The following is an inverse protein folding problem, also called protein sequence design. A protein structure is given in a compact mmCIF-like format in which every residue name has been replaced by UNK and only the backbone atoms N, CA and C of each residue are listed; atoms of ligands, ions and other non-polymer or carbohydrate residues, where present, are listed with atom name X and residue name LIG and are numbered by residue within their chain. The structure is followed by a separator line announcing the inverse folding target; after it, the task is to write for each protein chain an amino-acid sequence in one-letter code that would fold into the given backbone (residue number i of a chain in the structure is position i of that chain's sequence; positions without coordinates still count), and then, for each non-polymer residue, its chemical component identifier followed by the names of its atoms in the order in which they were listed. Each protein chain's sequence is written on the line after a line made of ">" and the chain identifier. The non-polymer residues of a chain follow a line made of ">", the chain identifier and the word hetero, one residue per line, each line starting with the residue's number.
data_IF_812307070425
#
_entry.id   IF_812307070425
#
_cell.length_a   1.000
_cell.length_b   1.000
_cell.length_c   1.000
_cell.angle_alpha   90.00
_cell.angle_beta   90.00
_cell.angle_gamma   90.00
#
_symmetry.space_group_name_H-M   'P 1'
#
loop_
_entity.id
_entity.type
_entity.pdbx_description
1 polymer ?
#
# COMPACT_ATOMS: atom_id res chain seq x y z
N UNK A 1 -5.36 11.73 2.43
CA UNK A 1 -3.84 12.91 2.23
C UNK A 1 -4.08 13.21 0.70
N UNK A 2 -4.63 13.59 0.10
CA UNK A 2 -4.82 14.07 -1.31
C UNK A 2 -3.81 15.00 -2.01
N UNK A 3 -2.83 16.14 -1.18
CA UNK A 3 -2.18 16.79 -1.60
C UNK A 3 -0.69 17.00 -1.80
N UNK A 4 -0.48 15.21 -1.03
CA UNK A 4 1.56 15.01 -1.52
C UNK A 4 1.34 13.75 -2.07
N UNK A 5 0.86 13.25 -3.04
CA UNK A 5 0.93 11.74 -3.54
C UNK A 5 2.32 12.13 -4.48
N UNK A 6 3.29 11.44 -3.86
CA UNK A 6 5.21 11.60 -5.02
C UNK A 6 4.62 10.43 -5.67
N UNK A 7 5.63 10.42 -6.63
CA UNK A 7 6.72 8.90 -7.04
C UNK A 7 7.60 8.18 -6.50
N UNK A 8 7.02 8.28 -5.39
CA UNK A 8 8.17 7.15 -4.63
C UNK A 8 8.03 6.02 -3.53
N UNK A 9 8.78 5.79 -3.13
CA UNK A 9 8.24 4.58 -2.45
C UNK A 9 7.54 4.99 -1.02
N UNK A 10 8.81 6.40 0.00
CA UNK A 10 8.12 6.53 0.99
C UNK A 10 6.53 7.51 0.84
N UNK A 11 6.37 8.34 -0.01
CA UNK A 11 4.94 8.38 -0.31
C UNK A 11 3.75 7.25 -0.44
N UNK A 12 4.23 6.41 -1.55
CA UNK A 12 3.59 5.03 -1.42
C UNK A 12 3.16 4.32 -0.22
N UNK A 13 3.91 3.85 0.58
CA UNK A 13 4.48 3.31 2.05
C UNK A 13 3.55 4.05 2.95
N UNK A 14 3.17 5.47 2.99
CA UNK A 14 2.15 6.54 4.13
C UNK A 14 0.86 5.72 3.40
N UNK A 15 0.87 5.68 1.94
CA UNK A 15 -0.44 5.67 1.45
C UNK A 15 -1.04 4.48 1.55
N UNK A 16 -0.26 3.11 1.84
CA UNK A 16 -0.57 2.09 1.65
C UNK A 16 -0.91 1.47 2.97
N UNK A 17 -0.25 1.85 4.15
CA UNK A 17 -0.68 2.17 5.67
C UNK A 17 -1.73 2.59 5.99
N UNK A 18 -2.10 4.31 5.52
CA UNK A 18 -3.29 4.81 5.86
C UNK A 18 -4.46 3.88 5.25
N UNK A 19 -4.31 2.96 3.89
CA UNK A 19 -5.45 2.45 3.41
C UNK A 19 -5.35 0.90 4.33
N UNK A 20 -4.43 1.05 4.21
CA UNK A 20 -4.45 -0.99 4.70
C UNK A 20 -5.29 -0.81 6.73
N UNK A 21 -5.00 0.64 6.98
CA UNK A 21 -5.65 0.62 8.45
C UNK A 21 -7.35 0.78 8.17
N UNK A 22 -7.79 1.61 7.03
CA UNK A 22 -9.33 1.40 6.97
C UNK A 22 -10.16 0.61 6.13
N UNK A 23 -9.12 -0.50 5.87
CA UNK A 23 -10.16 -1.78 5.05
C UNK A 23 -9.87 -2.74 5.80
N UNK A 24 -11.24 -2.85 6.41
CA UNK A 24 -11.77 -4.10 7.34
C UNK A 24 -12.00 -5.39 6.54
N UNK A 25 -11.01 -6.00 6.72
CA UNK A 25 -10.78 -7.45 5.89
C UNK A 25 -9.84 -8.51 6.37
N UNK A 26 -10.33 -9.53 6.85
CA UNK A 26 -9.30 -10.84 7.59
C UNK A 26 -8.17 -11.14 6.62
N UNK A 27 -9.12 -11.92 4.65
CA UNK A 27 -7.55 -12.05 4.30
C UNK A 27 -7.26 -11.10 3.57
N UNK A 28 -6.04 -11.18 4.20
CA UNK A 28 -4.64 -10.32 3.64
C UNK A 28 -4.52 -10.34 1.95
N UNK A 29 -4.96 -11.05 1.40
CA UNK A 29 -4.66 -11.17 -0.30
C UNK A 29 -5.68 -10.47 -0.80
N UNK A 30 -6.97 -10.44 -0.35
CA UNK A 30 -7.97 -10.03 -0.45
C UNK A 30 -7.92 -8.50 -0.08
N UNK A 31 -7.46 -8.09 0.99
CA UNK A 31 -7.53 -6.37 1.48
C UNK A 31 -5.89 -6.30 0.82
N UNK A 32 -5.05 -6.40 0.76
CA UNK A 32 -3.94 -6.06 -0.64
C UNK A 32 -4.62 -5.70 -1.98
N UNK A 33 -5.17 -6.66 -2.43
CA UNK A 33 -5.51 -6.12 -3.59
C UNK A 33 -6.95 -4.98 -3.83
N UNK A 34 -7.82 -4.76 -2.93
CA UNK A 34 -8.69 -3.97 -2.04
C UNK A 34 -7.76 -2.28 -2.07
N UNK A 35 -6.77 -2.32 -1.26
CA UNK A 35 -5.99 -1.41 -0.93
C UNK A 35 -5.24 -1.05 -2.72
N UNK A 36 -4.47 -2.06 -3.33
CA UNK A 36 -4.07 -1.29 -4.47
C UNK A 36 -5.44 -0.97 -5.45
N UNK A 37 -6.62 -1.57 -5.53
CA UNK A 37 -7.67 -0.88 -6.27
C UNK A 37 -7.87 0.61 -5.72
N UNK A 38 -8.11 0.66 -4.31
CA UNK A 38 -7.71 2.25 -4.06
C UNK A 38 -6.44 3.22 -4.16
N UNK A 39 -5.34 2.53 -3.90
CA UNK A 39 -4.33 3.05 -4.71
C UNK A 39 -3.60 3.29 -6.29
N UNK A 40 -4.69 3.07 -7.00
CA UNK A 40 -4.86 2.62 -8.20
C UNK A 40 -4.09 3.62 -9.17
N UNK A 41 -4.39 4.97 -8.49
CA UNK A 41 -3.64 6.52 -9.30
C UNK A 41 -2.60 6.93 -8.42
N UNK A 42 -2.27 5.85 -7.92
CA UNK A 42 -0.59 6.73 -7.06
C UNK A 42 0.54 6.64 -7.97
N UNK A 43 1.22 7.59 -8.45
CA UNK A 43 2.22 7.63 -8.97
C UNK A 43 3.50 6.70 -9.00
N UNK A 44 3.84 6.13 -7.98
CA UNK A 44 4.68 5.33 -7.56
C UNK A 44 4.07 4.27 -7.91
N UNK A 45 3.10 3.19 -7.89
CA UNK A 45 2.50 2.18 -8.57
C UNK A 45 2.21 2.19 -9.82
N UNK A 46 1.54 3.01 -10.12
CA UNK A 46 2.16 3.57 -12.27
C UNK A 46 2.92 3.30 -12.40
N UNK A 47 4.11 4.24 -12.13
CA UNK A 47 5.57 3.66 -12.76
C UNK A 47 6.17 2.44 -12.26
N UNK A 48 6.19 2.82 -10.73
CA UNK A 48 7.21 1.08 -10.75
C UNK A 48 6.31 -0.27 -9.73
N UNK A 49 4.91 -0.56 -10.33
CA UNK A 49 4.10 -1.56 -9.79
C UNK A 49 5.21 -2.85 -9.22
N UNK A 50 5.81 -3.60 -10.08
CA UNK A 50 6.85 -4.79 -9.10
C UNK A 50 7.05 -4.23 -7.85
N UNK A 51 7.98 -3.46 -7.95
CA UNK A 51 8.16 -2.66 -6.51
C UNK A 51 7.42 -2.17 -5.55
N UNK A 52 5.86 -1.72 -6.04
CA UNK A 52 5.25 -1.22 -5.47
C UNK A 52 4.59 -2.27 -4.90
N UNK A 53 4.47 -3.47 -5.63
CA UNK A 53 4.10 -4.96 -4.75
C UNK A 53 4.82 -5.35 -3.53
N UNK A 54 6.19 -5.62 -4.35
CA UNK A 54 6.72 -5.96 -3.22
C UNK A 54 7.28 -4.91 -1.63
N UNK A 55 7.19 -3.84 -1.78
CA UNK A 55 7.24 -2.79 -0.75
C UNK A 55 5.87 -3.11 0.17
N UNK A 56 4.95 -3.25 -0.23
CA UNK A 56 3.51 -3.67 -0.24
C UNK A 56 3.42 -4.82 1.14
N UNK A 57 3.67 -6.00 -0.14
CA UNK A 57 4.27 -7.17 1.03
C UNK A 57 5.34 -7.31 2.01
N UNK A 58 6.40 -6.30 1.64
CA UNK A 58 7.42 -5.91 3.09
C UNK A 58 6.57 -5.08 4.10
N UNK A 59 5.97 -4.22 3.60
CA UNK A 59 5.10 -3.70 4.98
C UNK A 59 4.00 -4.39 5.66
N UNK A 60 3.35 -5.37 5.08
CA UNK A 60 2.52 -6.04 5.86
C UNK A 60 3.21 -7.06 6.51
N UNK A 61 4.43 -7.70 6.31
CA UNK A 61 5.65 -8.50 7.02
C UNK A 61 5.38 -7.96 8.10
N UNK A 62 6.42 -6.31 8.03
CA UNK A 62 6.90 -5.50 9.27
C UNK A 62 5.62 -5.56 10.39
N UNK A 63 4.59 -4.86 9.86
CA UNK A 63 3.32 -5.14 10.95
C UNK A 63 3.03 -5.99 11.55
N UNK A 64 3.06 -7.48 11.30
CA UNK A 64 3.12 -8.67 11.46
C UNK A 64 4.19 -8.79 12.43
N UNK A 65 5.31 -8.46 12.57
CA UNK A 65 6.40 -8.76 13.60
C UNK A 65 6.03 -7.80 14.65
N UNK A 66 5.32 -7.02 14.65
CA UNK A 66 5.34 -5.87 16.01
C UNK A 66 4.02 -6.06 16.65
N UNK A 67 3.01 -6.87 16.13
CA UNK A 67 2.13 -7.15 16.73
C UNK A 67 2.49 -8.67 17.89
#
# INVERSE_FOLDING_TARGET
>A
MKDKLYNNADSFAMSFDEEWENIDCDDFRLKMDKVFEVLSEHPFLISNPENAKKLAEFRIFSLKKFQ
#
